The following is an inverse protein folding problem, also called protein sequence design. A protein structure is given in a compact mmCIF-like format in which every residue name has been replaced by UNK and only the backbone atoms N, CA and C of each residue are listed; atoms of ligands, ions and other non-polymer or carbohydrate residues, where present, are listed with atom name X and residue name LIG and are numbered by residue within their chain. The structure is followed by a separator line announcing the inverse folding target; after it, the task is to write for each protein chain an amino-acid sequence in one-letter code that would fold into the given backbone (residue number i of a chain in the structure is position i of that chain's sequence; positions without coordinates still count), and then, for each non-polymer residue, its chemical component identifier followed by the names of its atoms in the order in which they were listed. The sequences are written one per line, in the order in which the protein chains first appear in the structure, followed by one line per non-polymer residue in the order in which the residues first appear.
data_IF_003318291384
#
_entry.id   IF_003318291384
#
_cell.length_a   1.000
_cell.length_b   1.000
_cell.length_c   1.000
_cell.angle_alpha   90.00
_cell.angle_beta   90.00
_cell.angle_gamma   90.00
#
_symmetry.space_group_name_H-M   'P 1'
#
loop_
_entity.id
_entity.type
_entity.pdbx_description
1 polymer ?
#
# COMPACT_ATOMS: atom_id res chain seq x y z
N UNK A 1 -49.72 44.33 5.32
CA UNK A 1 -48.65 45.21 5.04
C UNK A 1 -47.92 44.03 6.48
N UNK A 2 -46.97 43.47 5.80
CA UNK A 2 -46.25 42.51 4.40
C UNK A 2 -45.39 41.96 5.55
N UNK A 3 -45.48 40.72 5.16
CA UNK A 3 -44.08 39.75 5.77
C UNK A 3 -42.78 40.01 4.83
N UNK A 4 -42.01 40.56 5.29
CA UNK A 4 -40.60 40.47 4.84
C UNK A 4 -39.31 39.63 5.72
N UNK A 5 -39.32 38.54 5.53
CA UNK A 5 -38.11 37.71 5.54
C UNK A 5 -36.57 38.07 5.50
N UNK A 6 -35.72 38.95 6.22
CA UNK A 6 -34.46 39.24 6.15
C UNK A 6 -33.62 37.82 5.36
N UNK A 7 -32.89 38.22 4.59
CA UNK A 7 -32.11 37.04 3.85
C UNK A 7 -30.73 36.12 4.86
N UNK A 8 -31.18 34.67 4.85
CA UNK A 8 -30.22 33.75 5.65
C UNK A 8 -29.11 34.03 4.63
N UNK A 9 -27.76 34.38 5.64
CA UNK A 9 -26.68 34.06 5.03
C UNK A 9 -26.14 32.83 5.19
N UNK A 10 -26.14 32.47 3.47
CA UNK A 10 -25.54 30.99 3.33
C UNK A 10 -24.03 30.74 3.68
N UNK A 11 -23.45 30.22 4.67
CA UNK A 11 -22.04 30.25 4.91
C UNK A 11 -21.42 29.81 3.49
N UNK A 12 -20.56 30.58 3.32
CA UNK A 12 -19.41 30.45 2.32
C UNK A 12 -18.64 29.56 2.67
N UNK A 13 -18.88 28.16 2.18
CA UNK A 13 -18.04 27.06 1.97
C UNK A 13 -16.91 27.46 1.62
N UNK A 14 -16.29 27.36 2.50
CA UNK A 14 -14.89 27.54 2.62
C UNK A 14 -13.91 26.33 2.30
N UNK A 15 -13.05 27.07 1.22
CA UNK A 15 -11.97 26.38 0.33
C UNK A 15 -10.81 25.80 1.16
N UNK A 16 -11.03 25.18 2.26
CA UNK A 16 -10.05 24.74 3.04
C UNK A 16 -9.87 23.55 3.77
N UNK A 17 -11.34 22.52 3.32
CA UNK A 17 -11.37 21.46 4.15
C UNK A 17 -10.32 19.91 3.53
N UNK A 18 -9.43 20.58 3.17
CA UNK A 18 -7.96 18.92 2.50
C UNK A 18 -7.10 19.09 2.90
N UNK A 19 -6.62 19.42 4.17
CA UNK A 19 -5.30 18.83 4.87
C UNK A 19 -5.42 18.08 6.23
N UNK A 20 -6.59 17.52 6.80
CA UNK A 20 -6.92 16.60 7.57
C UNK A 20 -7.29 15.33 7.53
N UNK A 21 -7.53 15.09 6.28
CA UNK A 21 -8.01 13.94 6.26
C UNK A 21 -6.39 13.31 5.18
N UNK A 22 -5.15 14.41 4.60
CA UNK A 22 -4.38 13.30 4.12
C UNK A 22 -3.29 13.13 5.32
N UNK A 23 -3.31 13.73 6.51
CA UNK A 23 -2.61 13.43 7.05
C UNK A 23 -2.72 12.16 8.12
N UNK A 24 -4.36 12.53 8.10
CA UNK A 24 -5.10 10.82 8.82
C UNK A 24 -4.56 9.50 8.46
N UNK A 25 -4.93 10.03 7.39
CA UNK A 25 -4.41 8.38 6.04
C UNK A 25 -3.12 8.48 5.83
N UNK A 26 -2.02 9.44 6.25
CA UNK A 26 -0.54 9.05 5.83
C UNK A 26 -0.01 8.05 7.18
N UNK A 27 -1.09 8.97 8.96
CA UNK A 27 -0.73 7.85 9.94
C UNK A 27 -1.58 6.31 9.90
N UNK A 28 -2.61 6.45 8.76
CA UNK A 28 -3.13 5.23 9.10
C UNK A 28 -2.26 4.04 7.89
N UNK A 29 -1.73 4.87 6.73
CA UNK A 29 -1.05 4.04 6.04
C UNK A 29 0.00 3.73 6.53
N UNK A 30 0.96 4.17 7.37
CA UNK A 30 2.03 4.01 7.89
C UNK A 30 1.70 3.22 9.35
N UNK A 31 0.24 3.48 10.17
CA UNK A 31 0.04 2.01 10.94
C UNK A 31 -0.25 0.89 10.23
N UNK A 32 -0.31 0.46 8.85
CA UNK A 32 -1.03 -0.67 8.14
C UNK A 32 0.39 -1.44 7.46
N UNK A 33 1.38 -0.28 7.49
CA UNK A 33 2.97 -0.69 6.65
C UNK A 33 3.66 -0.95 8.01
N UNK A 34 4.14 -0.55 9.08
CA UNK A 34 4.43 -1.07 10.66
C UNK A 34 4.01 -2.13 10.94
N UNK A 35 2.23 -2.23 11.26
CA UNK A 35 1.66 -3.31 12.15
C UNK A 35 1.92 -4.57 11.44
N UNK A 36 2.01 -4.96 10.07
CA UNK A 36 2.35 -5.97 9.42
C UNK A 36 3.38 -6.84 8.88
N UNK A 37 3.84 -6.75 10.79
CA UNK A 37 5.03 -7.59 10.73
C UNK A 37 4.76 -9.14 11.31
N UNK A 38 3.53 -8.99 11.38
CA UNK A 38 2.69 -10.49 11.99
C UNK A 38 2.29 -11.42 11.28
N UNK A 39 2.33 -12.69 11.75
CA UNK A 39 2.50 -14.05 11.18
C UNK A 39 1.87 -13.64 9.83
N UNK A 40 2.51 -14.77 8.60
CA UNK A 40 2.22 -15.55 7.08
C UNK A 40 0.81 -15.66 7.31
N UNK A 41 0.40 -15.09 6.70
CA UNK A 41 -1.15 -15.02 4.99
C UNK A 41 -1.56 -16.14 6.36
N UNK A 42 -3.36 -15.75 6.77
CA UNK A 42 -3.90 -16.73 6.62
C UNK A 42 -5.06 -16.88 5.95
N UNK A 43 -4.83 -17.94 5.00
CA UNK A 43 -5.81 -17.97 3.64
C UNK A 43 -7.16 -17.86 3.54
N UNK A 44 -7.26 -17.54 4.79
CA UNK A 44 -9.16 -16.77 4.66
C UNK A 44 -9.00 -15.10 4.88
N UNK A 45 -8.12 -14.68 4.92
CA UNK A 45 -7.61 -13.25 5.09
C UNK A 45 -7.48 -13.01 3.33
N UNK A 46 -8.35 -12.50 2.82
CA UNK A 46 -8.68 -11.68 1.38
C UNK A 46 -7.97 -10.82 0.67
N UNK A 47 -7.51 -10.19 1.55
CA UNK A 47 -6.94 -8.67 1.15
C UNK A 47 -5.24 -9.09 1.74
N UNK A 48 -4.21 -9.01 1.18
CA UNK A 48 -3.12 -9.56 1.42
C UNK A 48 -2.43 -7.56 2.26
N UNK A 49 -2.06 -7.26 2.89
CA UNK A 49 -1.16 -6.36 3.18
C UNK A 49 -1.06 -5.10 2.62
N UNK A 50 -0.40 -5.42 1.09
CA UNK A 50 -0.44 -4.79 0.50
C UNK A 50 -1.60 -4.01 -0.24
N UNK A 51 -2.48 -5.10 -0.79
CA UNK A 51 -3.99 -4.89 -1.27
C UNK A 51 -4.89 -3.90 0.21
N UNK A 52 -4.32 -3.65 0.97
CA UNK A 52 -5.18 -2.87 2.43
C UNK A 52 -4.36 -1.22 2.21
N UNK A 53 -3.08 -1.41 2.03
CA UNK A 53 -2.52 -0.16 1.41
C UNK A 53 -3.21 0.35 0.16
N UNK A 54 -3.16 -0.63 -0.81
CA UNK A 54 -4.14 0.45 -2.17
C UNK A 54 -5.03 0.51 -1.90
N UNK A 55 -6.09 -0.10 -1.16
CA UNK A 55 -7.31 0.19 -0.80
C UNK A 55 -7.37 1.17 -0.52
N UNK A 56 -6.49 1.48 0.81
CA UNK A 56 -6.19 2.91 1.26
C UNK A 56 -5.95 4.18 0.39
N UNK A 57 -5.06 3.62 -0.53
CA UNK A 57 -4.67 4.92 -1.83
C UNK A 57 -6.09 5.37 -2.82
N UNK A 58 -6.39 4.11 -2.92
CA UNK A 58 -7.79 3.95 -3.62
C UNK A 58 -8.91 4.39 -3.51
N UNK A 59 -9.18 4.68 -2.36
CA UNK A 59 -10.59 5.00 -0.97
C UNK A 59 -10.33 6.52 -1.25
N UNK A 60 -9.58 7.38 -2.15
CA UNK A 60 -9.77 8.31 -1.82
C UNK A 60 -10.65 9.30 -3.26
N UNK A 61 -11.69 8.25 -3.46
CA UNK A 61 -12.36 8.24 -4.53
C UNK A 61 -11.07 8.44 -6.37
N UNK A 62 -10.44 7.82 -6.10
CA UNK A 62 -9.28 7.96 -6.99
C UNK A 62 -9.37 6.74 -7.77
N UNK A 63 -9.15 6.53 -9.24
CA UNK A 63 -9.29 5.66 -9.93
C UNK A 63 -7.75 4.90 -9.82
N UNK A 64 -6.84 5.01 -9.43
CA UNK A 64 -5.37 4.89 -9.84
C UNK A 64 -4.73 5.27 -8.73
N UNK A 65 -4.23 4.19 -8.02
CA UNK A 65 -2.99 4.34 -6.73
C UNK A 65 -2.08 5.49 -7.35
N UNK A 66 -1.43 5.01 -8.60
CA UNK A 66 -0.20 6.29 -8.83
C UNK A 66 -1.02 7.88 -8.46
N UNK A 67 -2.47 8.13 -8.94
CA UNK A 67 -3.06 9.02 -8.68
C UNK A 67 -3.41 9.55 -7.15
N UNK A 68 -3.07 8.73 -6.44
CA UNK A 68 -3.13 8.56 -4.73
C UNK A 68 -1.79 9.56 -4.57
N UNK A 69 -1.03 8.69 -4.89
CA UNK A 69 0.64 9.23 -4.45
C UNK A 69 1.13 10.69 -4.86
N UNK A 70 0.50 10.57 -5.98
CA UNK A 70 0.85 12.16 -6.72
C UNK A 70 0.46 13.50 -5.43
N UNK A 71 -0.48 12.74 -4.94
CA UNK A 71 -1.43 14.01 -4.05
C UNK A 71 -0.42 14.14 -2.70
N UNK A 72 0.41 12.79 -2.57
CA UNK A 72 1.36 13.58 -1.15
C UNK A 72 2.36 14.20 -1.25
N UNK A 73 2.68 14.88 0.01
CA UNK A 73 3.64 15.77 -0.12
C UNK A 73 4.90 14.74 0.46
N UNK A 74 6.08 15.38 0.45
CA UNK A 74 7.39 14.91 0.41
C UNK A 74 7.26 13.54 1.45
N UNK A 75 7.09 13.86 2.38
CA UNK A 75 6.67 13.59 3.99
C UNK A 75 6.12 11.67 4.27
N UNK A 76 5.36 11.99 3.57
CA UNK A 76 4.15 10.58 3.72
C UNK A 76 4.69 10.04 2.39
N UNK A 77 5.23 10.13 1.07
CA UNK A 77 6.15 9.62 0.35
C UNK A 77 7.58 8.39 0.67
N UNK A 78 7.99 9.29 1.66
CA UNK A 78 9.39 8.93 2.03
C UNK A 78 8.87 7.94 3.38
N UNK A 79 7.91 7.74 3.89
CA UNK A 79 7.76 6.73 4.44
C UNK A 79 6.73 5.97 3.72
N UNK A 80 6.63 6.02 2.38
CA UNK A 80 5.89 5.12 1.86
C UNK A 80 6.92 4.25 1.52
N UNK A 81 7.78 4.95 0.68
CA UNK A 81 8.62 4.38 0.01
C UNK A 81 9.92 3.31 0.98
N UNK A 82 10.02 3.50 2.36
CA UNK A 82 10.69 3.34 3.30
C UNK A 82 10.37 2.21 4.12
N UNK A 83 8.76 2.28 4.11
CA UNK A 83 7.88 0.99 4.57
C UNK A 83 7.77 -0.07 3.37
N UNK A 84 7.36 0.76 2.19
CA UNK A 84 7.11 -0.66 0.92
C UNK A 84 9.15 -1.46 0.45
N UNK A 85 10.07 -0.97 0.86
CA UNK A 85 10.85 -1.66 0.67
C UNK A 85 11.41 -2.28 1.78
N UNK A 86 10.83 -2.04 3.19
CA UNK A 86 11.27 -3.29 4.17
C UNK A 86 10.19 -3.98 3.69
N UNK A 87 9.02 -3.92 3.67
CA UNK A 87 7.97 -4.50 3.51
C UNK A 87 8.48 -6.07 2.49
N UNK A 88 9.11 -5.39 1.07
CA UNK A 88 9.69 -5.88 0.17
C UNK A 88 11.14 -6.85 0.78
N UNK A 89 11.41 -6.58 1.78
CA UNK A 89 12.66 -7.13 1.78
C UNK A 89 12.51 -8.16 2.85
N UNK A 90 11.11 -8.04 4.10
CA UNK A 90 10.78 -9.05 4.62
C UNK A 90 10.16 -10.48 3.78
N UNK A 91 9.76 -9.92 2.80
CA UNK A 91 9.31 -11.11 1.44
C UNK A 91 10.23 -11.84 0.78
N UNK A 92 11.51 -11.01 0.80
CA UNK A 92 12.47 -11.83 0.36
C UNK A 92 13.39 -12.73 1.60
N UNK A 93 12.88 -12.32 2.61
CA UNK A 93 13.56 -12.98 4.16
C UNK A 93 12.61 -14.44 4.32
N UNK A 94 11.60 -13.99 3.98
CA UNK A 94 10.29 -14.99 3.96
C UNK A 94 11.43 -15.97 3.03
N UNK A 95 10.86 -15.84 1.54
CA UNK A 95 11.34 -16.71 0.33
C UNK A 95 12.49 -17.61 0.85
N UNK A 96 13.58 -16.94 1.82
CA UNK A 96 14.72 -17.39 2.01
C UNK A 96 14.89 -18.63 3.05
N UNK A 97 13.92 -18.53 3.78
CA UNK A 97 13.80 -19.29 5.20
C UNK A 97 13.17 -20.07 4.28
N UNK A 98 12.18 -20.52 3.47
CA UNK A 98 11.15 -21.59 2.97
C UNK A 98 12.47 -22.58 2.15
N UNK A 99 13.54 -21.35 1.44
CA UNK A 99 14.14 -22.36 0.83
C UNK A 99 15.18 -23.33 2.21
N UNK A 100 15.69 -22.18 2.53
CA UNK A 100 16.40 -23.14 3.82
C UNK A 100 15.89 -23.95 4.57
N UNK A 101 14.37 -24.29 4.63
CA UNK A 101 13.84 -25.48 5.74
C UNK A 101 13.36 -26.44 4.34
N UNK A 102 13.15 -26.16 2.75
CA UNK A 102 13.23 -27.05 1.83
C UNK A 102 14.64 -27.99 1.98
N UNK A 103 15.94 -27.42 1.64
CA UNK A 103 17.15 -27.85 1.66
C UNK A 103 17.49 -28.69 2.82
N UNK A 104 17.25 -28.31 3.96
CA UNK A 104 17.24 -29.23 5.09
C UNK A 104 16.31 -30.38 5.13
N UNK A 105 15.39 -29.96 4.55
CA UNK A 105 14.22 -31.14 4.71
C UNK A 105 14.65 -32.58 3.23
N UNK A 106 15.31 -31.96 2.55
CA UNK A 106 16.16 -33.02 1.36
C UNK A 106 17.64 -33.36 1.53
N UNK A 107 18.14 -32.54 2.69
CA UNK A 107 19.81 -33.11 3.18
C UNK A 107 19.76 -34.14 4.20
N UNK A 108 19.22 -34.07 5.21
CA UNK A 108 18.75 -34.94 6.41
C UNK A 108 18.38 -36.19 6.34
N UNK A 109 18.00 -36.30 4.90
CA UNK A 109 17.72 -37.67 4.57
C UNK A 109 16.53 -38.47 5.11
N UNK A 110 15.69 -37.50 5.79
CA UNK A 110 14.56 -37.72 6.12
C UNK A 110 12.78 -38.20 4.51
N UNK A 111 12.21 -38.63 4.79
CA UNK A 111 11.25 -39.06 3.60
C UNK A 111 11.18 -38.17 2.52
N UNK A 112 11.46 -37.89 1.46
CA UNK A 112 11.18 -36.61 0.45
C UNK A 112 9.58 -36.17 1.12
N UNK A 113 9.67 -34.97 0.42
CA UNK A 113 8.45 -34.29 0.92
C UNK A 113 7.69 -34.37 0.13
N UNK A 114 6.32 -34.36 0.29
CA UNK A 114 5.34 -35.55 -0.43
C UNK A 114 4.99 -34.45 -1.60
N UNK A 115 4.45 -34.84 -2.68
CA UNK A 115 4.80 -33.78 -4.41
C UNK A 115 3.46 -32.64 -3.48
N UNK A 116 2.06 -32.95 -2.86
CA UNK A 116 1.89 -31.70 -2.60
C UNK A 116 2.20 -31.08 -1.51
N UNK A 117 2.90 -31.20 -0.35
CA UNK A 117 3.69 -30.21 0.27
C UNK A 117 4.58 -29.36 -0.90
N UNK A 118 5.45 -29.85 -1.86
CA UNK A 118 6.54 -29.68 -3.27
C UNK A 118 5.23 -28.21 -3.89
N UNK A 119 3.67 -28.83 -4.28
CA UNK A 119 3.53 -28.00 -5.02
C UNK A 119 2.94 -26.57 -4.16
N UNK A 120 2.36 -27.33 -2.93
CA UNK A 120 2.20 -25.89 -1.91
C UNK A 120 3.28 -24.69 -1.65
N UNK A 121 4.36 -24.91 -1.57
CA UNK A 121 5.47 -24.63 -1.03
C UNK A 121 5.75 -23.55 -2.10
N UNK A 122 5.96 -24.15 -3.36
CA UNK A 122 6.46 -23.59 -5.14
C UNK A 122 5.39 -22.36 -4.94
N UNK A 123 3.65 -22.82 -4.54
CA UNK A 123 2.66 -21.60 -4.58
C UNK A 123 2.74 -20.40 -3.52
N UNK A 124 3.53 -20.85 -2.57
CA UNK A 124 3.44 -19.69 -1.28
C UNK A 124 4.64 -18.80 -2.33
N UNK A 125 5.92 -19.56 -2.85
CA UNK A 125 7.39 -19.04 -2.91
C UNK A 125 6.77 -17.97 -3.85
N UNK A 126 5.63 -18.45 -5.10
CA UNK A 126 5.11 -17.58 -5.67
C UNK A 126 4.26 -16.40 -5.93
N UNK A 127 3.86 -16.60 -4.64
CA UNK A 127 3.22 -16.08 -3.78
C UNK A 127 3.35 -14.71 -3.18
N UNK A 128 4.64 -14.90 -2.47
CA UNK A 128 5.94 -14.04 -1.78
C UNK A 128 6.50 -13.14 -2.82
N UNK A 129 7.08 -14.18 -4.30
CA UNK A 129 7.64 -13.18 -5.48
C UNK A 129 7.20 -12.39 -5.79
N UNK A 130 5.68 -12.39 -6.26
CA UNK A 130 4.71 -11.70 -6.75
C UNK A 130 4.62 -10.51 -5.84
N UNK A 131 4.53 -10.87 -4.54
CA UNK A 131 4.35 -9.40 -3.35
C UNK A 131 5.51 -8.82 -3.23
N UNK A 132 6.77 -9.43 -3.18
CA UNK A 132 7.77 -8.75 -3.04
C UNK A 132 7.83 -7.88 -4.24
N UNK A 133 7.28 -7.96 -5.70
CA UNK A 133 7.91 -7.45 -6.58
C UNK A 133 7.06 -6.29 -6.97
N UNK A 134 5.51 -6.37 -6.13
CA UNK A 134 4.35 -5.52 -6.10
C UNK A 134 5.04 -3.98 -5.11
N UNK A 135 5.72 -5.19 -3.71
CA UNK A 135 6.17 -3.61 -2.88
C UNK A 135 7.84 -2.64 -3.42
N UNK A 136 8.09 -3.19 -3.95
CA UNK A 136 9.50 -2.77 -4.96
C UNK A 136 8.92 -1.26 -5.68
N UNK A 137 7.75 -1.66 -6.58
CA UNK A 137 6.92 -0.74 -7.61
C UNK A 137 6.36 -0.08 -6.84
N UNK A 138 5.77 -0.01 -5.73
CA UNK A 138 5.15 0.71 -4.51
C UNK A 138 6.01 1.88 -4.32
N UNK A 139 7.28 1.17 -3.81
CA UNK A 139 8.47 2.24 -3.12
C UNK A 139 8.88 2.61 -4.40
N UNK A 140 9.01 2.58 -5.72
CA UNK A 140 9.53 3.33 -6.66
C UNK A 140 8.63 4.08 -7.31
N UNK A 141 7.70 3.97 -7.32
CA UNK A 141 6.50 5.30 -7.64
C UNK A 141 6.35 6.10 -6.85
N UNK A 142 6.78 5.85 -5.35
CA UNK A 142 6.63 6.91 -4.42
C UNK A 142 7.39 8.16 -4.30
N UNK A 143 8.90 7.10 -4.56
CA UNK A 143 9.99 7.71 -4.71
C UNK A 143 10.38 8.55 -5.84
N UNK A 144 9.50 7.89 -6.85
CA UNK A 144 9.11 8.70 -8.30
C UNK A 144 8.54 9.91 -8.36
N UNK A 145 7.23 9.90 -7.54
CA UNK A 145 6.96 11.36 -7.10
C UNK A 145 7.44 12.07 -6.48
N UNK A 146 7.94 11.97 -5.20
CA UNK A 146 8.70 12.39 -4.58
C UNK A 146 9.83 13.43 -5.17
N UNK A 147 10.96 12.47 -6.09
CA UNK A 147 11.60 13.75 -6.81
C UNK A 147 11.39 14.49 -7.82
N UNK A 148 9.99 14.31 -8.26
CA UNK A 148 9.65 14.66 -9.39
C UNK A 148 8.15 15.13 -9.25
N UNK A 149 8.37 16.76 -8.39
CA UNK A 149 7.28 17.34 -7.62
C UNK A 149 6.15 17.87 -8.90
N UNK A 150 6.82 18.79 -10.00
CA UNK A 150 6.09 19.35 -10.67
C UNK A 150 5.70 17.97 -11.77
N UNK A 151 5.58 16.67 -12.07
CA UNK A 151 4.96 15.50 -12.28
C UNK A 151 3.83 15.18 -11.52
N UNK A 152 3.81 15.18 -10.06
CA UNK A 152 2.88 14.86 -9.36
C UNK A 152 1.93 15.79 -9.58
N UNK A 153 2.16 17.04 -9.60
CA UNK A 153 1.34 18.34 -9.66
C UNK A 153 0.78 18.49 -10.82
N UNK A 154 1.28 18.02 -12.13
CA UNK A 154 0.85 17.55 -13.11
C UNK A 154 -0.99 16.39 -12.99
N UNK A 155 -0.17 15.07 -12.86
CA UNK A 155 -0.87 14.26 -12.13
C UNK A 155 -1.95 14.43 -11.73
N UNK A 156 -1.71 15.12 -10.56
CA UNK A 156 -2.73 15.42 -9.40
C UNK A 156 -4.25 16.02 -10.63
N UNK A 157 -3.24 16.63 -10.70
CA UNK A 157 -4.89 18.40 -11.73
C UNK A 157 -5.58 17.25 -12.60
N UNK A 158 -4.50 16.32 -13.33
CA UNK A 158 -5.60 15.96 -14.32
C UNK A 158 -6.87 14.54 -13.59
N UNK A 159 -6.23 14.16 -12.36
CA UNK A 159 -7.56 12.90 -11.67
C UNK A 159 -8.24 13.69 -10.67
N UNK A 160 -7.73 14.50 -10.45
CA UNK A 160 -8.82 15.56 -9.66
C UNK A 160 -10.23 16.40 -10.31
N UNK A 161 -10.31 15.74 -11.44
CA UNK A 161 -11.75 16.47 -12.12
C UNK A 161 -12.90 15.53 -11.95
N UNK A 162 -14.17 16.18 -11.70
CA UNK A 162 -15.26 15.46 -11.89
C UNK A 162 -16.02 15.14 -13.07
#
# INVERSE_FOLDING_TARGET
MQDMPMPATTPTRDARDVPTDIRTLAGQLFAEVCANTGPVFDPLDEATPLDRVLNVLQGLDMADADSALAQFGAGPLDVLTSGAAMQASLCAERMRSVFELLDCCTASGTLPPSRQVLSRTAQQLLALLAEHQRWLQLADNARYYRDHPDTAARVARFTARP
#
